data_IF_265972004149
#
_entry.id   IF_265972004149
#
_cell.length_a   1.000
_cell.length_b   1.000
_cell.length_c   1.000
_cell.angle_alpha   90.00
_cell.angle_beta   90.00
_cell.angle_gamma   90.00
#
_symmetry.space_group_name_H-M   'P 1'
#
loop_
_entity.id
_entity.type
_entity.pdbx_description
1 polymer ?
#
# COMPACT_ATOMS: atom_id res chain seq x y z
N UNK A 1 45.53 -28.10 28.07
CA UNK A 1 44.80 -26.76 27.93
C UNK A 1 44.97 -25.43 27.70
N UNK A 2 44.81 -25.01 26.12
CA UNK A 2 45.10 -23.84 25.61
C UNK A 2 44.23 -24.00 24.55
N UNK A 3 42.74 -23.15 24.87
CA UNK A 3 41.67 -22.48 24.20
C UNK A 3 42.32 -21.56 23.41
N UNK A 4 42.44 -21.28 22.35
CA UNK A 4 42.44 -20.66 20.58
C UNK A 4 41.07 -19.65 20.68
N UNK A 5 41.60 -18.56 21.21
CA UNK A 5 40.56 -17.28 21.52
C UNK A 5 39.80 -17.30 19.74
N UNK A 6 39.16 -17.00 19.92
CA UNK A 6 38.23 -16.86 18.90
C UNK A 6 38.25 -15.35 17.95
N UNK A 7 38.49 -15.64 16.65
CA UNK A 7 39.32 -14.38 16.07
C UNK A 7 38.51 -13.75 16.07
N UNK A 8 38.48 -12.15 16.59
CA UNK A 8 37.76 -11.27 16.74
C UNK A 8 37.53 -10.41 15.41
N UNK A 9 38.15 -10.59 14.79
CA UNK A 9 38.54 -10.09 12.92
C UNK A 9 37.60 -10.86 12.24
N UNK A 10 36.84 -12.27 12.51
CA UNK A 10 36.07 -12.49 11.47
C UNK A 10 34.25 -12.59 12.22
N UNK A 11 34.29 -11.46 13.66
CA UNK A 11 32.93 -11.33 14.09
C UNK A 11 32.90 -10.09 13.55
N UNK A 12 34.02 -8.85 13.76
CA UNK A 12 33.61 -7.84 13.20
C UNK A 12 34.03 -7.32 11.77
N UNK A 13 33.92 -8.45 10.88
CA UNK A 13 33.59 -8.78 9.59
C UNK A 13 32.00 -9.25 9.30
N UNK A 14 31.26 -9.87 10.31
CA UNK A 14 30.09 -10.01 10.33
C UNK A 14 29.48 -9.32 10.81
N UNK A 15 29.33 -8.47 11.94
CA UNK A 15 29.16 -7.18 11.84
C UNK A 15 28.66 -5.81 10.92
N UNK A 16 30.03 -5.50 10.30
CA UNK A 16 30.23 -4.98 9.22
C UNK A 16 28.95 -6.04 8.42
N UNK A 17 29.10 -7.14 8.00
CA UNK A 17 28.38 -7.10 7.23
C UNK A 17 26.48 -6.74 7.41
N UNK A 18 26.34 -6.97 8.23
CA UNK A 18 24.83 -6.46 8.71
C UNK A 18 24.58 -5.27 8.96
N UNK A 19 25.68 -4.57 8.69
CA UNK A 19 25.62 -2.75 9.34
C UNK A 19 24.93 -2.33 7.91
N UNK A 20 24.98 -2.60 6.96
CA UNK A 20 24.35 -1.89 6.10
C UNK A 20 22.63 -1.93 6.37
N UNK A 21 22.41 -2.94 6.37
CA UNK A 21 21.29 -3.75 6.52
C UNK A 21 20.39 -2.95 7.94
N UNK A 22 21.05 -3.03 9.34
CA UNK A 22 21.01 -2.07 10.17
C UNK A 22 20.85 -0.62 9.98
N UNK A 23 21.58 0.12 9.02
CA UNK A 23 21.62 1.11 8.95
C UNK A 23 20.41 1.68 8.06
N UNK A 24 20.20 0.75 7.14
CA UNK A 24 18.96 0.99 6.50
C UNK A 24 17.46 1.00 7.41
N UNK A 25 17.66 0.18 7.93
CA UNK A 25 16.81 -0.18 9.18
C UNK A 25 16.58 0.89 10.12
N UNK A 26 17.90 1.75 10.55
CA UNK A 26 17.72 2.13 11.46
C UNK A 26 17.09 3.78 10.54
N UNK A 27 17.25 4.04 9.39
CA UNK A 27 16.59 5.13 8.74
C UNK A 27 15.42 4.91 8.34
N UNK A 28 14.63 3.75 8.36
CA UNK A 28 13.64 3.83 8.34
C UNK A 28 12.66 4.13 9.77
N UNK A 29 12.89 3.16 10.81
CA UNK A 29 12.64 3.81 12.23
C UNK A 29 12.87 5.06 12.37
N UNK A 30 13.93 6.13 12.05
CA UNK A 30 13.69 6.98 12.19
C UNK A 30 12.85 8.09 11.30
N UNK A 31 12.72 7.78 10.18
CA UNK A 31 11.63 8.60 9.62
C UNK A 31 10.35 8.19 10.04
N UNK A 32 9.93 6.88 10.28
CA UNK A 32 9.04 6.51 10.72
C UNK A 32 8.37 7.54 12.21
N UNK A 33 9.77 7.69 13.14
CA UNK A 33 9.72 9.03 14.17
C UNK A 33 9.28 9.68 13.69
N UNK A 34 10.15 10.78 12.92
CA UNK A 34 9.61 12.16 12.29
C UNK A 34 8.25 12.42 11.57
N UNK A 35 7.94 11.04 11.04
CA UNK A 35 6.54 11.04 10.66
C UNK A 35 5.64 11.30 11.76
N UNK A 36 5.80 10.47 13.00
CA UNK A 36 4.91 10.61 13.76
C UNK A 36 4.47 12.03 14.87
N UNK A 37 6.13 12.71 14.67
CA UNK A 37 5.99 14.14 15.46
C UNK A 37 5.54 14.74 14.28
N UNK A 38 5.49 14.65 12.84
CA UNK A 38 4.90 15.97 12.23
C UNK A 38 3.04 15.50 12.55
N UNK A 39 2.82 14.33 13.08
CA UNK A 39 1.46 14.01 13.11
C UNK A 39 1.00 14.87 14.02
N UNK A 40 1.76 15.48 14.84
CA UNK A 40 1.48 15.68 16.32
C UNK A 40 1.42 17.50 16.00
N UNK A 41 2.00 18.17 15.19
CA UNK A 41 1.86 19.70 14.77
C UNK A 41 0.97 20.00 14.23
N UNK A 42 -0.11 21.10 14.63
CA UNK A 42 -1.18 21.36 14.75
C UNK A 42 -1.18 22.49 13.54
N UNK A 43 -1.72 22.37 12.68
CA UNK A 43 -2.15 23.53 11.56
C UNK A 43 -2.34 25.22 12.51
N UNK A 44 -2.12 26.43 12.13
CA UNK A 44 -2.34 27.46 12.75
C UNK A 44 -3.41 27.74 12.78
N UNK A 45 -4.56 28.67 13.46
CA UNK A 45 -5.73 29.09 12.98
C UNK A 45 -6.59 28.09 13.37
N UNK A 46 -6.74 26.71 13.80
CA UNK A 46 -8.27 25.81 14.15
C UNK A 46 -8.18 25.44 15.31
N UNK A 47 -9.50 25.79 16.30
CA UNK A 47 -9.39 25.19 17.16
C UNK A 47 -9.99 23.78 17.54
N UNK A 48 -8.86 23.03 18.59
CA UNK A 48 -8.82 21.83 18.41
C UNK A 48 -10.20 21.06 19.23
N UNK A 49 -10.79 21.84 20.12
CA UNK A 49 -11.47 21.38 20.50
C UNK A 49 -12.77 21.46 20.50
N UNK A 50 -13.05 22.33 19.18
CA UNK A 50 -14.35 22.30 18.32
C UNK A 50 -13.91 21.17 16.99
N UNK A 51 -12.63 20.92 16.56
CA UNK A 51 -12.55 19.93 15.76
C UNK A 51 -12.65 18.41 16.24
N UNK A 52 -12.30 18.43 17.85
CA UNK A 52 -12.85 17.02 18.22
C UNK A 52 -14.15 16.93 18.39
N UNK A 53 -15.19 18.02 18.53
CA UNK A 53 -16.61 18.17 18.67
C UNK A 53 -17.28 17.25 17.28
N UNK A 54 -16.23 17.97 16.17
CA UNK A 54 -16.52 17.86 14.85
C UNK A 54 -16.28 16.47 14.71
N UNK A 55 -15.23 15.91 14.59
CA UNK A 55 -15.31 14.36 14.87
C UNK A 55 -15.56 13.62 15.47
N UNK A 56 -15.96 13.41 16.71
CA UNK A 56 -17.02 12.59 17.21
C UNK A 56 -18.98 12.86 16.43
N UNK A 57 -19.37 13.71 16.45
CA UNK A 57 -20.51 13.94 15.34
C UNK A 57 -20.33 13.48 14.33
N UNK A 58 -19.04 13.41 13.56
CA UNK A 58 -18.98 12.60 12.28
C UNK A 58 -17.56 11.71 12.13
N UNK A 59 -18.01 10.75 13.44
CA UNK A 59 -17.14 9.28 13.56
C UNK A 59 -17.19 8.14 12.56
N UNK A 60 -18.70 7.93 12.17
CA UNK A 60 -18.54 7.20 11.06
C UNK A 60 -18.56 7.35 9.55
N UNK A 61 -18.70 8.17 9.43
CA UNK A 61 -18.48 8.84 7.95
C UNK A 61 -17.16 8.74 7.32
N UNK A 62 -17.06 9.32 5.82
CA UNK A 62 -16.17 9.61 5.07
C UNK A 62 -14.39 10.03 5.92
N UNK A 63 -15.21 10.81 6.34
CA UNK A 63 -13.60 11.66 7.85
C UNK A 63 -13.32 10.36 8.37
N UNK A 64 -13.55 9.84 8.77
CA UNK A 64 -13.10 8.53 9.48
C UNK A 64 -12.43 7.78 9.11
N UNK A 65 -12.86 7.20 7.73
CA UNK A 65 -11.90 6.63 6.69
C UNK A 65 -10.84 7.10 6.62
N UNK A 66 -10.66 9.09 6.32
CA UNK A 66 -9.50 9.77 6.41
C UNK A 66 -8.70 9.57 7.10
N UNK A 67 -8.99 9.60 8.13
CA UNK A 67 -8.89 9.68 9.68
C UNK A 67 -7.61 8.10 9.62
N UNK A 68 -8.04 7.14 9.35
CA UNK A 68 -7.42 5.75 9.55
C UNK A 68 -5.95 6.00 8.59
N UNK A 69 -6.46 6.44 7.53
CA UNK A 69 -5.32 6.24 6.66
C UNK A 69 -3.74 7.48 6.94
N UNK A 70 -4.38 9.01 7.07
CA UNK A 70 -3.74 9.60 8.24
C UNK A 70 -2.91 9.07 9.70
N UNK A 71 -3.42 8.02 9.92
CA UNK A 71 -3.00 7.76 11.32
C UNK A 71 -3.42 8.98 12.47
N UNK A 72 -4.38 9.63 12.45
CA UNK A 72 -5.45 10.14 13.18
C UNK A 72 -4.54 11.87 13.13
N UNK A 73 -3.99 11.96 12.07
CA UNK A 73 -3.26 13.36 11.73
C UNK A 73 -4.31 14.38 11.04
N UNK A 74 -5.69 13.67 10.62
CA UNK A 74 -6.90 14.33 10.55
C UNK A 74 -8.02 14.99 11.71
N UNK A 75 -8.12 13.98 12.57
CA UNK A 75 -8.94 14.40 13.76
C UNK A 75 -8.19 15.34 15.01
N UNK A 76 -6.42 15.61 14.43
CA UNK A 76 -5.60 16.97 15.27
C UNK A 76 -5.70 18.07 14.30
N UNK A 77 -6.13 17.76 13.00
CA UNK A 77 -5.66 18.92 11.81
C UNK A 77 -4.40 18.99 11.89
N UNK A 78 -3.60 18.03 12.00
CA UNK A 78 -1.94 18.75 11.46
C UNK A 78 -1.54 18.70 10.34
N UNK A 79 -0.20 19.33 10.15
CA UNK A 79 0.52 19.49 8.57
C UNK A 79 0.58 18.55 7.93
N UNK A 80 0.27 17.21 7.89
CA UNK A 80 -0.16 15.90 7.54
C UNK A 80 -1.49 15.48 7.60
N UNK A 81 -2.49 16.65 7.54
CA UNK A 81 -4.01 15.64 7.30
C UNK A 81 -4.07 15.16 6.42
N UNK A 82 -3.87 15.54 4.84
CA UNK A 82 -3.70 14.90 3.68
C UNK A 82 -3.24 13.99 3.59
N UNK A 83 -1.76 13.58 4.60
CA UNK A 83 -1.27 12.40 4.41
C UNK A 83 -0.66 12.47 2.98
N UNK A 84 -0.18 11.01 2.50
CA UNK A 84 0.07 11.05 0.98
C UNK A 84 -1.14 10.56 0.47
N UNK A 85 -2.42 10.72 0.17
CA UNK A 85 -3.41 10.55 -0.76
C UNK A 85 -2.80 11.68 -1.44
N UNK A 86 -3.09 12.45 -1.90
CA UNK A 86 -2.50 13.27 -2.94
C UNK A 86 -1.66 12.72 -3.90
N UNK A 87 -0.77 11.92 -3.46
CA UNK A 87 0.11 11.71 -3.77
C UNK A 87 -0.09 10.17 -4.65
N UNK A 88 -0.87 9.20 -4.03
CA UNK A 88 -1.61 8.51 -4.43
C UNK A 88 -2.69 8.64 -5.60
N UNK A 89 -3.11 9.47 -5.40
CA UNK A 89 -3.89 9.92 -6.96
C UNK A 89 -3.48 10.54 -8.10
N UNK A 90 -2.17 11.00 -7.69
CA UNK A 90 -1.53 11.60 -8.83
C UNK A 90 -0.43 10.21 -9.16
N UNK A 91 -0.42 9.65 -8.94
CA UNK A 91 0.24 8.04 -9.00
C UNK A 91 -0.51 7.68 -9.91
N UNK A 92 -1.90 7.13 -9.60
CA UNK A 92 -2.73 6.35 -10.30
C UNK A 92 -3.19 6.99 -11.50
N UNK A 93 -3.38 8.63 -11.56
CA UNK A 93 -3.85 9.22 -13.01
C UNK A 93 -2.21 9.21 -14.01
N UNK A 94 -1.05 9.18 -13.26
CA UNK A 94 -0.17 8.81 -14.36
C UNK A 94 -0.30 7.45 -14.44
N UNK A 95 -0.25 6.40 -13.95
CA UNK A 95 -0.52 4.79 -14.39
C UNK A 95 -1.09 4.96 -15.32
N UNK A 96 -2.71 5.15 -14.97
CA UNK A 96 -3.68 5.31 -16.34
C UNK A 96 -2.83 5.88 -17.59
N UNK A 97 -2.81 7.40 -17.38
CA UNK A 97 -2.42 7.87 -18.75
C UNK A 97 -1.21 7.52 -19.51
N UNK A 98 0.29 6.90 -18.95
CA UNK A 98 0.94 6.17 -19.35
C UNK A 98 0.18 4.97 -20.28
N UNK A 99 -0.73 4.62 -20.43
CA UNK A 99 -1.38 3.48 -20.82
C UNK A 99 -2.32 3.70 -22.18
N UNK A 100 -2.79 5.00 -21.92
CA UNK A 100 -4.02 5.87 -22.43
C UNK A 100 -2.85 6.81 -24.05
N UNK A 101 -1.88 7.31 -23.38
CA UNK A 101 -0.88 7.75 -23.75
C UNK A 101 0.46 7.32 -24.68
N UNK A 102 0.58 6.79 -25.91
CA UNK A 102 2.04 5.94 -26.42
C UNK A 102 2.92 6.67 -26.04
N UNK A 103 2.87 8.11 -25.94
CA UNK A 103 4.05 8.34 -25.79
C UNK A 103 4.55 8.64 -24.28
N UNK A 104 3.83 8.16 -23.28
CA UNK A 104 4.27 8.06 -22.40
C UNK A 104 4.36 6.56 -22.03
N UNK A 105 4.02 5.64 -22.63
CA UNK A 105 3.89 4.24 -22.42
C UNK A 105 5.39 4.32 -23.45
N UNK A 106 6.02 5.04 -24.80
CA UNK A 106 7.56 5.23 -24.79
C UNK A 106 8.63 5.31 -23.99
N UNK A 107 8.43 6.51 -23.19
CA UNK A 107 8.91 6.60 -21.82
C UNK A 107 9.15 5.63 -21.03
N UNK A 108 7.93 4.72 -20.33
CA UNK A 108 8.16 3.78 -19.69
C UNK A 108 9.22 2.78 -20.35
N UNK A 109 9.24 2.19 -21.76
CA UNK A 109 10.07 1.74 -22.27
C UNK A 109 11.24 1.96 -22.57
N UNK A 110 12.08 3.01 -22.30
CA UNK A 110 13.25 3.46 -22.04
C UNK A 110 13.92 3.30 -20.77
N UNK A 111 13.49 2.36 -19.95
CA UNK A 111 13.97 2.32 -18.62
C UNK A 111 13.93 2.96 -17.65
N UNK A 112 15.30 2.97 -16.56
CA UNK A 112 15.38 3.70 -15.16
C UNK A 112 14.84 5.45 -15.74
N UNK A 113 15.84 5.81 -17.02
CA UNK A 113 15.72 7.69 -17.40
C UNK A 113 14.09 8.18 -17.50
N UNK A 114 12.98 6.94 -18.46
CA UNK A 114 11.62 7.27 -18.40
C UNK A 114 10.63 7.28 -16.75
N UNK A 115 11.35 5.96 -16.60
CA UNK A 115 10.39 5.89 -15.11
C UNK A 115 10.97 7.09 -13.96
N UNK A 116 11.71 7.71 -13.99
CA UNK A 116 12.24 8.74 -13.36
C UNK A 116 11.65 10.00 -13.97
N UNK A 117 11.51 10.03 -15.26
CA UNK A 117 10.27 11.14 -15.98
C UNK A 117 9.23 11.36 -15.33
N UNK A 118 8.42 9.87 -15.39
CA UNK A 118 7.39 9.65 -14.99
C UNK A 118 6.96 10.17 -13.70
N UNK A 119 7.62 9.87 -12.88
CA UNK A 119 7.61 9.76 -10.97
C UNK A 119 8.17 11.41 -11.14
N UNK A 120 8.90 12.40 -11.38
CA UNK A 120 8.60 13.32 -11.77
C UNK A 120 7.37 14.47 -12.35
N UNK A 121 6.51 13.65 -13.60
CA UNK A 121 5.19 13.66 -13.47
C UNK A 121 4.45 13.79 -12.23
N UNK A 122 4.68 12.89 -11.81
CA UNK A 122 3.66 12.33 -10.69
C UNK A 122 3.68 13.16 -9.24
N UNK A 123 5.65 13.86 -9.14
CA UNK A 123 5.34 14.75 -7.70
C UNK A 123 4.76 15.91 -8.38
N UNK A 124 4.30 16.55 -10.02
CA UNK A 124 3.95 17.81 -10.12
C UNK A 124 2.27 17.80 -9.65
N UNK A 125 1.76 16.70 -10.57
CA UNK A 125 0.65 15.87 -10.04
C UNK A 125 0.19 16.50 -9.05
N UNK A 126 1.26 15.70 -8.06
CA UNK A 126 0.99 15.67 -6.40
C UNK A 126 0.98 16.83 -5.83
N UNK A 127 1.42 18.09 -6.57
CA UNK A 127 2.08 19.57 -6.08
C UNK A 127 0.12 19.80 -6.20
N UNK A 128 -0.14 20.36 -8.02
CA UNK A 128 -1.50 20.47 -7.94
C UNK A 128 -2.63 19.81 -7.07
N UNK A 129 -2.35 18.55 -6.74
CA UNK A 129 -3.87 17.82 -6.50
C UNK A 129 -3.75 18.56 -4.74
N UNK A 130 -2.54 18.51 -4.22
CA UNK A 130 -2.49 18.81 -3.07
C UNK A 130 -3.05 20.11 -3.09
N UNK A 131 -2.63 20.99 -3.60
CA UNK A 131 -2.88 22.77 -3.79
C UNK A 131 -4.60 22.28 -3.36
N UNK A 132 -5.51 22.29 -4.66
CA UNK A 132 -6.53 21.97 -5.09
C UNK A 132 -6.92 21.21 -3.91
N UNK A 133 -6.68 20.10 -2.96
CA UNK A 133 -7.54 19.73 -1.71
C UNK A 133 -7.61 20.57 -0.58
N UNK A 134 -5.97 20.84 -0.81
CA UNK A 134 -6.32 21.71 0.85
C UNK A 134 -6.63 23.29 0.48
N UNK A 135 -7.20 23.56 -0.47
CA UNK A 135 -7.73 24.68 -0.78
C UNK A 135 -9.28 24.55 -0.87
N UNK A 136 -10.06 22.99 -0.73
CA UNK A 136 -11.14 22.76 -0.56
C UNK A 136 -11.22 22.72 0.63
N UNK A 137 -10.44 21.50 1.77
CA UNK A 137 -10.58 21.75 3.18
C UNK A 137 -10.66 22.96 3.44
N UNK A 138 -9.47 23.86 3.34
CA UNK A 138 -9.95 25.46 4.44
C UNK A 138 -11.13 26.15 3.80
N UNK A 139 -11.13 26.25 3.00
CA UNK A 139 -12.75 26.72 2.49
C UNK A 139 -14.12 26.26 3.49
N UNK A 140 -14.19 24.47 3.41
CA UNK A 140 -14.99 24.02 4.20
C UNK A 140 -14.44 23.61 5.51
N UNK A 141 -13.71 24.17 5.96
CA UNK A 141 -13.40 24.34 7.54
C UNK A 141 -14.18 25.51 7.72
N UNK A 142 -13.58 26.81 7.29
CA UNK A 142 -14.05 28.01 7.45
C UNK A 142 -15.46 28.49 6.64
N UNK A 143 -15.85 27.62 6.94
CA UNK A 143 -17.72 27.33 6.58
C UNK A 143 -18.22 27.04 7.80
N UNK A 144 -17.75 26.31 8.56
CA UNK A 144 -18.33 25.99 10.13
C UNK A 144 -18.07 27.02 10.84
N UNK A 145 -18.90 27.44 11.81
CA UNK A 145 -18.91 28.52 12.75
C UNK A 145 -17.89 28.21 13.87
N UNK A 146 -17.35 28.79 14.33
CA UNK A 146 -16.30 28.41 15.04
C UNK A 146 -14.99 28.16 14.99
N UNK A 147 -14.64 27.04 14.55
CA UNK A 147 -13.48 26.54 13.82
C UNK A 147 -12.34 26.96 13.36
N UNK A 148 -12.92 27.87 12.97
CA UNK A 148 -11.14 28.78 12.50
C UNK A 148 -11.49 30.18 13.48
N UNK A 149 -10.37 30.62 13.96
CA UNK A 149 -10.36 31.74 14.72
C UNK A 149 -9.96 32.89 14.65
N UNK A 150 -9.59 33.05 13.12
CA UNK A 150 -9.96 34.19 12.04
C UNK A 150 -10.42 33.59 10.62
N UNK A 151 -11.90 33.90 10.39
CA UNK A 151 -11.79 33.39 9.29
C UNK A 151 -10.94 34.52 8.06
N UNK A 152 -10.53 34.15 7.58
CA UNK A 152 -9.94 35.39 5.99
C UNK A 152 -9.24 34.76 5.06
N UNK A 153 -8.89 35.20 4.04
CA UNK A 153 -7.68 34.92 3.13
C UNK A 153 -6.41 33.92 3.36
N UNK A 154 -5.90 35.05 4.90
CA UNK A 154 -4.69 34.94 5.45
C UNK A 154 -4.92 33.08 5.62
N UNK A 155 -5.80 32.73 6.80
CA UNK A 155 -6.26 31.49 7.32
C UNK A 155 -6.37 30.61 5.72
N UNK A 156 -6.93 30.80 4.60
CA UNK A 156 -6.95 29.87 3.23
C UNK A 156 -5.52 29.68 2.96
N UNK A 157 -4.72 30.97 2.49
CA UNK A 157 -3.30 30.76 2.41
C UNK A 157 -2.48 30.13 3.35
N UNK A 158 -2.60 30.17 4.68
CA UNK A 158 -1.53 29.84 5.45
C UNK A 158 -2.03 27.87 5.57
N UNK A 159 -2.85 27.30 5.47
CA UNK A 159 -4.10 26.09 5.68
C UNK A 159 -3.41 25.87 4.30
N UNK A 160 -3.61 26.24 3.32
CA UNK A 160 -2.87 25.82 1.80
C UNK A 160 -1.24 25.31 1.92
N UNK A 161 -0.49 26.62 2.37
CA UNK A 161 1.03 26.23 2.15
C UNK A 161 1.18 25.42 3.24
N UNK A 162 0.24 25.30 4.29
CA UNK A 162 1.47 24.36 5.23
C UNK A 162 0.47 23.11 4.81
N UNK A 163 -0.34 22.96 4.73
CA UNK A 163 -0.58 21.33 3.96
C UNK A 163 0.08 20.77 2.69
N UNK A 164 0.35 21.93 1.89
CA UNK A 164 0.94 21.57 0.39
C UNK A 164 2.36 21.07 1.11
N UNK A 165 3.31 21.62 2.20
CA UNK A 165 4.00 21.51 2.15
C UNK A 165 4.75 20.49 2.90
N UNK A 166 3.16 20.43 4.08
CA UNK A 166 3.25 18.65 4.84
C UNK A 166 3.27 17.75 3.86
N UNK A 167 2.16 17.47 2.47
CA UNK A 167 2.66 16.27 1.73
C UNK A 167 3.66 16.37 1.07
N UNK A 168 4.29 17.58 0.75
CA UNK A 168 5.56 17.13 -0.04
C UNK A 168 6.80 16.58 0.91
N UNK A 169 6.57 16.95 2.25
CA UNK A 169 7.53 16.36 2.89
C UNK A 169 7.34 15.07 2.96
N UNK A 170 6.43 14.68 3.07
CA UNK A 170 5.57 13.10 3.41
C UNK A 170 5.91 12.32 1.94
N UNK A 171 6.03 12.85 0.82
CA UNK A 171 6.33 12.47 -0.45
C UNK A 171 8.02 12.45 -0.55
N UNK A 172 8.81 13.32 -0.19
CA UNK A 172 9.91 13.24 0.47
C UNK A 172 10.62 12.30 0.86
N UNK A 173 9.79 11.83 2.41
CA UNK A 173 10.01 10.89 3.24
C UNK A 173 10.20 9.49 2.54
N UNK A 174 9.03 9.62 1.85
CA UNK A 174 8.72 8.06 1.30
C UNK A 174 9.79 7.63 0.26
N UNK A 175 10.45 8.82 -0.90
CA UNK A 175 11.28 8.43 -1.58
C UNK A 175 12.54 8.03 -1.05
N UNK A 176 12.90 9.02 -0.06
CA UNK A 176 14.35 8.80 1.30
C UNK A 176 14.13 7.38 1.44
N UNK A 177 12.64 6.91 2.15
CA UNK A 177 12.83 5.34 2.71
C UNK A 177 12.82 4.22 1.54
N UNK A 178 12.57 4.94 0.08
CA UNK A 178 12.40 3.86 -0.91
C UNK A 178 13.91 3.32 -1.06
N UNK A 179 14.78 4.96 -1.68
CA UNK A 179 15.93 4.67 -1.91
C UNK A 179 17.21 4.26 -0.93
N UNK A 180 17.32 4.74 0.44
CA UNK A 180 18.08 4.40 1.72
C UNK A 180 17.39 3.26 2.74
N UNK A 181 16.07 2.95 2.43
CA UNK A 181 15.94 1.69 3.05
C UNK A 181 15.45 0.68 2.79
N UNK A 182 14.13 0.26 3.17
CA UNK A 182 14.02 -1.66 2.18
C UNK A 182 12.26 -1.37 2.57
N UNK A 183 11.99 -1.53 1.24
CA UNK A 183 10.76 -1.37 0.90
C UNK A 183 10.23 -0.39 0.14
N UNK A 184 8.85 -0.70 -0.16
CA UNK A 184 8.78 1.07 -0.44
C UNK A 184 7.84 1.42 0.18
N UNK A 185 8.51 3.23 0.29
CA UNK A 185 8.75 4.06 1.77
C UNK A 185 7.16 4.47 1.52
N UNK A 186 6.15 4.34 0.68
CA UNK A 186 4.85 5.18 0.23
C UNK A 186 4.06 3.89 1.09
N UNK A 187 4.65 2.50 1.03
CA UNK A 187 3.52 1.70 1.29
C UNK A 187 3.51 1.53 3.02
N UNK A 188 5.56 2.03 3.73
CA UNK A 188 5.96 1.77 4.71
C UNK A 188 5.19 2.84 5.59
N UNK A 189 4.77 4.47 4.72
CA UNK A 189 4.43 5.34 5.56
C UNK A 189 2.79 4.96 6.06
N UNK A 190 2.05 4.94 4.58
CA UNK A 190 0.77 4.15 5.33
C UNK A 190 0.42 2.99 5.96
N UNK A 191 1.44 2.25 6.20
CA UNK A 191 1.41 1.28 7.09
C UNK A 191 1.28 1.42 8.69
N UNK A 192 2.52 2.73 8.62
CA UNK A 192 3.24 3.07 9.96
C UNK A 192 1.89 3.96 10.31
N UNK A 193 1.20 5.07 9.13
CA UNK A 193 -0.43 5.33 9.94
C UNK A 193 -1.57 4.62 10.17
N UNK A 194 -1.84 3.64 9.44
CA UNK A 194 -2.88 2.99 10.08
C UNK A 194 -2.21 1.89 11.48
N UNK A 195 -0.48 1.45 11.69
CA UNK A 195 -0.34 0.98 12.60
C UNK A 195 -0.11 1.80 13.91
N UNK A 196 0.04 3.33 13.74
CA UNK A 196 -0.23 3.84 14.54
C UNK A 196 -1.57 4.05 15.17
N UNK A 197 -3.34 3.76 14.95
CA UNK A 197 -4.06 4.26 14.89
C UNK A 197 -4.26 2.76 16.11
N UNK A 198 -3.75 1.37 16.09
CA UNK A 198 -3.85 0.16 16.45
C UNK A 198 -4.31 0.22 18.19
N UNK A 199 -3.24 1.07 18.61
CA UNK A 199 -3.13 1.29 20.29
C UNK A 199 -4.52 1.66 20.63
N UNK A 200 -4.62 2.88 19.89
CA UNK A 200 -5.95 3.76 20.66
C UNK A 200 -7.23 3.10 20.51
N UNK A 201 -7.38 1.86 19.20
CA UNK A 201 -8.58 1.22 19.01
C UNK A 201 -8.72 0.18 19.81
N UNK A 202 -7.20 -0.49 20.01
CA UNK A 202 -7.33 -1.58 21.46
C UNK A 202 -7.55 -0.81 22.76
N UNK A 203 -7.12 0.65 23.30
CA UNK A 203 -7.31 1.23 24.56
C UNK A 203 -8.77 1.06 24.06
N UNK A 204 -9.42 1.64 23.56
CA UNK A 204 -10.87 2.10 23.46
C UNK A 204 -12.06 0.76 23.53
N UNK A 205 -11.50 -0.16 22.77
CA UNK A 205 -12.42 -1.50 23.06
C UNK A 205 -12.20 -1.94 24.58
N UNK A 206 -10.66 -1.65 25.42
CA UNK A 206 -10.90 -2.30 26.68
C UNK A 206 -11.73 -0.73 27.74
N UNK A 207 -11.76 0.31 27.04
CA UNK A 207 -12.87 1.11 27.84
C UNK A 207 -13.88 0.73 27.48
N UNK A 208 -14.55 0.51 26.63
CA UNK A 208 -15.88 -0.05 26.09
C UNK A 208 -16.26 -1.58 27.28
N UNK A 209 -15.74 -2.22 27.17
CA UNK A 209 -16.00 -3.30 28.40
C UNK A 209 -15.69 -2.60 29.32
N UNK A 210 -14.84 -2.09 29.63
CA UNK A 210 -14.62 -1.50 31.44
C UNK A 210 -16.09 -0.96 31.71
N UNK A 211 -16.54 0.01 30.84
CA UNK A 211 -17.92 0.81 30.59
C UNK A 211 -19.12 -0.20 30.80
N UNK A 212 -19.17 -1.56 30.57
CA UNK A 212 -19.75 -2.66 30.51
C UNK A 212 -20.69 -2.01 29.20
N UNK A 213 -20.62 -1.18 28.19
CA UNK A 213 -21.64 -0.76 27.23
C UNK A 213 -21.39 -2.20 26.79
N UNK A 214 -20.26 -2.58 26.33
CA UNK A 214 -19.58 -4.03 25.22
C UNK A 214 -19.79 -5.21 26.60
N UNK A 215 -20.12 -6.57 26.00
CA UNK A 215 -20.05 -7.78 26.92
C UNK A 215 -18.82 -8.08 26.97
N UNK A 216 -18.05 -8.70 27.59
CA UNK A 216 -16.97 -9.82 27.77
C UNK A 216 -16.65 -10.48 26.92
N UNK A 217 -17.41 -11.26 26.45
CA UNK A 217 -18.06 -12.10 24.98
C UNK A 217 -18.47 -11.70 23.65
N UNK A 218 -18.42 -10.37 23.35
CA UNK A 218 -18.08 -9.76 22.57
C UNK A 218 -16.76 -8.84 22.32
N UNK A 219 -16.60 -8.45 22.80
CA UNK A 219 -15.04 -8.18 22.94
C UNK A 219 -14.05 -9.78 22.31
N UNK A 220 -14.28 -10.91 23.30
CA UNK A 220 -13.16 -11.70 23.04
C UNK A 220 -13.50 -12.49 21.92
N UNK A 221 -14.61 -12.22 21.36
CA UNK A 221 -15.39 -13.03 19.98
C UNK A 221 -14.85 -11.68 18.92
N UNK A 222 -15.05 -10.61 19.09
CA UNK A 222 -14.25 -9.63 17.89
C UNK A 222 -12.89 -10.00 17.52
N UNK A 223 -11.77 -10.25 18.72
CA UNK A 223 -10.31 -10.66 18.71
C UNK A 223 -10.14 -11.72 17.59
N UNK A 224 -10.88 -12.97 18.17
CA UNK A 224 -11.09 -13.93 17.51
C UNK A 224 -11.14 -14.03 16.04
N UNK A 225 -12.12 -12.90 16.01
CA UNK A 225 -12.08 -12.90 13.98
C UNK A 225 -10.96 -12.14 13.93
N UNK A 226 -10.80 -11.14 14.45
CA UNK A 226 -9.31 -10.33 13.77
C UNK A 226 -8.59 -11.35 13.38
N UNK A 227 -7.96 -12.06 14.57
CA UNK A 227 -6.91 -13.33 14.47
C UNK A 227 -7.38 -14.12 13.09
N UNK A 228 -8.42 -14.92 12.88
CA UNK A 228 -8.96 -15.41 12.33
C UNK A 228 -9.02 -14.91 10.84
N UNK A 229 -9.25 -13.71 10.89
CA UNK A 229 -9.03 -12.98 9.73
C UNK A 229 -7.88 -12.71 8.79
N UNK A 230 -7.34 -12.38 10.00
CA UNK A 230 -5.35 -12.18 9.62
C UNK A 230 -4.99 -13.28 9.09
N UNK A 231 -5.24 -14.46 10.06
CA UNK A 231 -4.84 -15.62 9.34
C UNK A 231 -4.94 -16.19 7.77
N UNK A 232 -6.36 -16.01 7.68
CA UNK A 232 -7.16 -16.54 6.69
C UNK A 232 -6.25 -15.38 5.11
N UNK A 233 -6.38 -14.27 5.44
CA UNK A 233 -5.19 -13.70 4.86
C UNK A 233 -4.06 -14.12 4.63
N UNK A 234 -2.96 -14.02 5.55
CA UNK A 234 -1.83 -14.71 5.24
C UNK A 234 -1.61 -15.65 5.10
N UNK A 235 -2.98 -17.06 5.00
CA UNK A 235 -2.43 -18.28 4.19
C UNK A 235 -3.22 -17.62 3.01
N UNK A 236 -3.72 -17.13 2.46
CA UNK A 236 -4.27 -17.44 0.53
C UNK A 236 -2.96 -16.00 0.33
N UNK A 237 -2.53 -14.58 0.80
CA UNK A 237 -1.38 -14.45 0.15
C UNK A 237 0.00 -15.37 0.04
N UNK A 238 0.35 -16.05 1.15
CA UNK A 238 1.47 -17.27 0.67
C UNK A 238 0.78 -17.93 -0.22
N UNK A 239 0.09 -18.28 -0.68
CA UNK A 239 -0.61 -19.02 -1.68
C UNK A 239 -0.14 -19.04 -3.03
N UNK A 240 0.54 -19.79 -3.79
CA UNK A 240 1.73 -19.70 -4.83
C UNK A 240 0.70 -20.63 -5.65
N UNK A 241 0.52 -20.58 -6.61
CA UNK A 241 0.36 -21.51 -8.10
C UNK A 241 1.82 -21.79 -8.64
N UNK A 242 2.37 -23.00 -8.91
CA UNK A 242 3.77 -23.62 -9.26
C UNK A 242 3.24 -24.13 -10.68
N UNK A 243 3.54 -23.40 -11.79
CA UNK A 243 3.81 -23.72 -13.31
C UNK A 243 5.28 -24.75 -13.03
N UNK A 244 5.48 -25.76 -13.42
CA UNK A 244 6.67 -26.52 -13.78
C UNK A 244 7.20 -25.76 -14.73
N UNK A 245 8.55 -25.30 -15.13
CA UNK A 245 9.22 -25.22 -16.29
C UNK A 245 10.78 -26.13 -16.23
N UNK A 246 10.69 -26.73 -17.71
CA UNK A 246 12.15 -27.61 -17.54
C UNK A 246 13.07 -26.57 -18.76
N UNK A 247 14.14 -26.14 -18.43
CA UNK A 247 15.18 -26.08 -18.44
C UNK A 247 16.04 -27.07 -19.69
N UNK A 248 16.13 -26.60 -21.08
CA UNK A 248 16.53 -27.87 -22.18
C UNK A 248 18.01 -28.40 -22.13
N UNK A 249 17.86 -29.30 -21.88
CA UNK A 249 19.29 -30.35 -22.19
C UNK A 249 20.14 -29.84 -22.65
N UNK A 250 21.43 -29.65 -22.29
CA UNK A 250 22.14 -29.74 -23.51
C UNK A 250 22.87 -30.63 -23.49
N UNK A 251 23.35 -31.65 -24.45
CA UNK A 251 24.55 -32.25 -24.74
C UNK A 251 25.71 -31.84 -25.02
N UNK A 252 26.84 -31.71 -24.03
CA UNK A 252 27.81 -31.50 -25.00
C UNK A 252 28.82 -32.79 -24.71
N UNK A 253 29.11 -33.62 -25.71
CA UNK A 253 30.01 -35.12 -25.95
C UNK A 253 29.20 -35.78 -25.28
N UNK A 254 29.43 -36.85 -24.66
CA UNK A 254 28.56 -37.72 -24.33
C UNK A 254 28.30 -37.74 -22.05
N UNK A 255 28.16 -36.44 -22.03
CA UNK A 255 27.27 -35.75 -20.65
C UNK A 255 26.60 -35.05 -21.28
N UNK A 256 24.85 -35.63 -20.67
CA UNK A 256 23.95 -34.63 -20.31
C UNK A 256 24.06 -33.53 -20.12
N UNK A 257 24.74 -32.12 -19.78
CA UNK A 257 24.31 -30.84 -18.61
C UNK A 257 23.19 -30.83 -18.71
N UNK A 258 22.54 -30.14 -17.81
CA UNK A 258 20.94 -29.39 -17.25
C UNK A 258 19.50 -30.26 -17.27
N UNK A 259 18.83 -29.78 -17.45
CA UNK A 259 17.20 -30.52 -17.22
C UNK A 259 16.81 -30.33 -15.89
N UNK A 260 17.33 -29.33 -15.26
CA UNK A 260 16.49 -28.87 -13.82
C UNK A 260 15.45 -28.37 -13.98
N UNK A 261 14.26 -29.36 -13.23
CA UNK A 261 12.94 -28.82 -13.57
C UNK A 261 12.99 -27.22 -12.06
N UNK A 262 12.32 -26.24 -12.99
CA UNK A 262 11.96 -25.30 -12.11
C UNK A 262 10.52 -25.07 -12.12
N UNK A 263 9.91 -24.04 -11.18
CA UNK A 263 8.78 -23.46 -11.23
C UNK A 263 8.98 -22.01 -11.24
N UNK A 264 7.77 -21.98 -12.14
CA UNK A 264 7.86 -19.78 -12.23
C UNK A 264 6.20 -20.03 -10.44
N UNK A 265 6.45 -19.64 -10.06
CA UNK A 265 5.74 -19.08 -9.07
C UNK A 265 4.51 -17.79 -9.49
N UNK A 266 3.34 -18.44 -9.71
CA UNK A 266 2.52 -17.42 -9.63
C UNK A 266 1.51 -16.98 -8.25
N UNK A 267 2.02 -15.84 -7.76
CA UNK A 267 1.01 -15.89 -6.01
C UNK A 267 -0.61 -15.61 -6.80
N UNK A 268 -1.39 -15.85 -6.20
CA UNK A 268 -2.85 -15.52 -6.33
C UNK A 268 -3.29 -13.75 -6.46
N UNK A 269 -2.77 -13.43 -5.75
CA UNK A 269 -2.72 -11.70 -6.04
C UNK A 269 -1.28 -11.15 -6.46
N UNK A 270 -1.63 -10.82 -7.73
CA UNK A 270 -0.55 -10.54 -8.28
C UNK A 270 0.39 -8.88 -8.41
N UNK A 271 -1.22 -8.29 -8.06
CA UNK A 271 -1.94 -6.61 -7.48
C UNK A 271 -1.26 -6.24 -6.63
N UNK A 272 -1.14 -7.05 -4.95
CA UNK A 272 -1.00 -6.74 -3.67
C UNK A 272 -1.95 -6.18 -3.27
N UNK A 273 -2.20 -5.05 -2.67
CA UNK A 273 -2.38 -3.68 -1.69
C UNK A 273 -3.31 -2.68 -2.97
N UNK A 274 -3.00 -2.45 -3.66
CA UNK A 274 -2.88 -1.37 -4.88
C UNK A 274 -4.36 -1.25 -5.14
N UNK A 275 -4.83 -2.20 -5.61
CA UNK A 275 -6.59 -2.31 -6.13
C UNK A 275 -7.31 -1.93 -5.14
N UNK A 276 -7.26 -2.40 -4.25
CA UNK A 276 -8.53 -1.86 -2.58
C UNK A 276 -8.10 -0.20 -2.66
N UNK A 277 -6.74 0.13 -2.31
CA UNK A 277 -6.56 1.33 -2.36
C UNK A 277 -7.04 2.39 -3.60
N UNK A 278 -6.69 1.89 -4.64
CA UNK A 278 -7.43 2.72 -5.92
C UNK A 278 -9.03 2.46 -5.78
N UNK A 279 -9.41 1.57 -5.57
CA UNK A 279 -11.03 1.68 -5.25
C UNK A 279 -11.62 2.74 -4.26
N UNK A 280 -10.68 2.33 -3.12
CA UNK A 280 -11.33 3.68 -1.59
C UNK A 280 -10.91 4.92 -2.56
N UNK A 281 -10.00 5.35 -2.88
CA UNK A 281 -9.29 6.81 -3.56
C UNK A 281 -10.25 7.37 -4.75
N UNK A 282 -10.61 6.16 -5.68
CA UNK A 282 -11.71 6.61 -6.58
C UNK A 282 -13.42 6.94 -6.07
N UNK A 283 -13.62 6.24 -4.88
CA UNK A 283 -15.16 6.29 -4.55
C UNK A 283 -14.61 8.04 -3.54
N UNK A 284 -13.69 8.02 -2.73
CA UNK A 284 -13.65 8.90 -2.09
C UNK A 284 -13.27 10.48 -2.51
N UNK A 285 -13.24 10.43 -3.95
CA UNK A 285 -13.04 11.53 -4.99
C UNK A 285 -13.99 12.30 -5.02
N UNK A 286 -15.01 11.79 -6.05
CA UNK A 286 -15.91 12.24 -6.23
C UNK A 286 -17.26 12.67 -4.71
N UNK A 287 -16.97 11.73 -3.77
CA UNK A 287 -17.80 11.91 -2.16
C UNK A 287 -16.56 13.17 -1.92
N UNK A 288 -15.62 13.82 -2.01
CA UNK A 288 -14.83 14.81 -1.37
C UNK A 288 -15.30 16.31 -2.58
N UNK A 289 -15.88 15.89 -3.70
CA UNK A 289 -16.20 17.22 -4.46
C UNK A 289 -18.07 17.18 -4.33
N UNK A 290 -18.77 16.31 -4.32
CA UNK A 290 -19.90 16.14 -3.40
C UNK A 290 -19.92 17.12 -2.15
N UNK A 291 -19.04 16.52 -1.14
CA UNK A 291 -19.08 17.58 0.15
C UNK A 291 -19.04 18.74 -0.28
N UNK A 292 -18.06 19.26 -1.00
CA UNK A 292 -17.95 20.77 -1.58
C UNK A 292 -19.09 21.77 -2.21
N UNK A 293 -19.65 21.06 -2.94
CA UNK A 293 -21.28 21.64 -3.35
C UNK A 293 -22.79 21.76 -2.88
N UNK A 294 -22.26 20.78 -1.68
CA UNK A 294 -23.29 20.59 -0.41
C UNK A 294 -23.55 22.03 0.33
N UNK A 295 -22.56 22.62 -0.13
CA UNK A 295 -22.83 24.48 0.96
C UNK A 295 -23.95 25.65 0.12
N UNK A 296 -23.91 25.13 -0.65
CA UNK A 296 -24.43 26.15 -1.77
C UNK A 296 -26.29 25.68 -2.00
N UNK A 297 -26.91 26.01 -1.39
CA UNK A 297 -28.31 24.77 -1.19
C UNK A 297 -29.46 25.76 -2.19
N UNK A 298 -29.33 25.79 -3.26
CA UNK A 298 -30.28 26.48 -4.60
C UNK A 298 -30.53 25.82 -5.42
N UNK A 299 -30.03 25.30 -6.10
CA UNK A 299 -29.50 24.51 -7.32
C UNK A 299 -29.86 22.65 -7.69
N UNK A 300 -30.84 22.76 -9.07
CA UNK A 300 -31.44 21.10 -8.90
C UNK A 300 -30.08 20.22 -8.87
N UNK A 301 -28.94 20.67 -9.52
CA UNK A 301 -27.75 20.07 -9.41
C UNK A 301 -27.28 19.74 -7.80
N UNK A 302 -27.47 20.89 -6.79
CA UNK A 302 -27.21 20.67 -5.75
C UNK A 302 -27.57 19.26 -5.11
N UNK A 303 -28.94 19.14 -4.82
CA UNK A 303 -29.52 18.02 -4.51
C UNK A 303 -29.43 16.73 -5.05
N UNK A 304 -28.92 16.58 -6.66
CA UNK A 304 -28.67 15.28 -7.42
C UNK A 304 -27.15 14.66 -6.77
N UNK A 305 -26.16 15.95 -6.39
CA UNK A 305 -24.88 15.92 -6.20
C UNK A 305 -25.09 15.31 -4.22
N UNK A 306 -26.18 15.88 -3.74
CA UNK A 306 -26.36 15.42 -2.48
C UNK A 306 -27.24 14.28 -2.35
N UNK A 307 -27.99 13.64 -3.04
CA UNK A 307 -28.91 12.70 -3.02
C UNK A 307 -27.57 11.58 -3.80
N UNK A 308 -26.68 11.90 -4.64
CA UNK A 308 -25.69 11.04 -4.93
C UNK A 308 -23.99 11.02 -3.86
N UNK A 309 -23.83 11.57 -3.34
CA UNK A 309 -23.13 11.52 -1.73
C UNK A 309 -24.20 10.83 -0.60
N UNK A 310 -24.89 10.93 -0.07
CA UNK A 310 -25.97 10.67 0.32
C UNK A 310 -25.54 9.12 0.21
N UNK A 311 -26.09 8.83 -0.77
CA UNK A 311 -26.27 7.39 -1.29
C UNK A 311 -24.53 6.02 -1.79
N UNK A 312 -23.91 7.49 -1.70
CA UNK A 312 -22.15 6.70 -1.45
C UNK A 312 -22.11 6.91 -0.13
N UNK A 313 -22.46 7.11 0.76
CA UNK A 313 -22.12 7.10 2.17
C UNK A 313 -22.15 5.74 2.25
N UNK A 314 -21.12 5.14 3.36
CA UNK A 314 -20.28 4.24 3.85
C UNK A 314 -21.95 3.68 4.71
N UNK A 315 -21.83 2.34 4.19
CA UNK A 315 -23.44 1.40 5.01
C UNK A 315 -24.39 1.97 4.56
N UNK A 316 -24.46 2.39 3.13
CA UNK A 316 -25.92 1.84 2.42
C UNK A 316 -25.45 0.50 1.34
N UNK A 317 -26.03 -0.55 1.13
CA UNK A 317 -26.29 -1.38 -0.19
C UNK A 317 -25.35 -0.99 -1.56
N UNK A 318 -26.02 0.10 -1.63
CA UNK A 318 -25.60 0.92 -2.92
C UNK A 318 -23.87 0.94 -2.91
N UNK A 319 -23.60 1.59 -1.64
CA UNK A 319 -21.86 1.87 -1.55
C UNK A 319 -21.44 0.75 -1.46
N UNK A 320 -21.81 -0.48 -0.79
CA UNK A 320 -21.27 -2.03 -0.69
C UNK A 320 -21.35 -2.46 -2.07
N UNK A 321 -22.29 -2.08 -2.94
CA UNK A 321 -22.01 -3.17 -4.29
C UNK A 321 -21.27 -2.51 -5.16
N UNK A 322 -21.30 -0.94 -5.57
CA UNK A 322 -20.57 -0.22 -5.62
C UNK A 322 -18.75 -0.31 -5.71
N UNK A 323 -18.62 -0.60 -4.14
CA UNK A 323 -17.23 -0.50 -3.44
C UNK A 323 -16.74 -2.03 -4.19
N UNK A 324 -17.64 -3.04 -4.13
CA UNK A 324 -17.50 -4.40 -4.63
C UNK A 324 -16.75 -4.58 -5.81
N UNK A 325 -17.92 -3.98 -6.89
CA UNK A 325 -17.48 -3.80 -8.28
C UNK A 325 -16.32 -3.00 -8.66
N UNK A 326 -15.59 -2.29 -7.65
CA UNK A 326 -14.67 -1.26 -8.25
C UNK A 326 -13.36 -2.19 -7.86
N UNK A 327 -13.06 -2.97 -6.71
CA UNK A 327 -12.18 -3.50 -6.35
C UNK A 327 -11.99 -4.96 -7.19
N UNK A 328 -13.46 -5.51 -7.96
CA UNK A 328 -13.30 -6.40 -8.98
C UNK A 328 -12.39 -5.87 -9.82
N UNK A 329 -13.18 -4.81 -10.62
CA UNK A 329 -12.20 -4.06 -11.82
C UNK A 329 -11.14 -3.88 -11.78
N UNK A 330 -10.46 -3.12 -10.33
CA UNK A 330 -9.07 -2.63 -10.32
C UNK A 330 -8.08 -4.06 -10.22
N UNK A 331 -9.19 -5.25 -9.65
CA UNK A 331 -8.22 -6.17 -8.95
C UNK A 331 -7.65 -6.79 -10.64
N UNK A 332 -8.85 -6.34 -11.91
CA UNK A 332 -8.51 -7.60 -13.52
C UNK A 332 -7.68 -6.25 -13.78
N UNK A 333 -8.19 -5.37 -13.66
CA UNK A 333 -7.19 -4.30 -14.63
C UNK A 333 -5.65 -4.05 -14.32
N UNK A 334 -5.47 -3.79 -13.07
CA UNK A 334 -4.50 -3.59 -12.41
C UNK A 334 -3.39 -5.08 -12.91
N UNK A 335 -3.90 -6.09 -12.64
CA UNK A 335 -3.25 -7.29 -12.54
C UNK A 335 -2.85 -7.73 -14.38
N UNK A 336 -3.97 -7.05 -15.37
CA UNK A 336 -3.85 -7.01 -16.54
C UNK A 336 -2.10 -6.21 -17.10
N UNK A 337 -2.17 -4.70 -16.46
CA UNK A 337 -1.64 -3.61 -17.15
C UNK A 337 -0.13 -4.16 -16.25
N UNK A 338 -0.06 -5.25 -14.96
CA UNK A 338 1.25 -5.56 -14.81
C UNK A 338 2.41 -6.67 -14.95
N UNK A 339 1.07 -7.34 -15.66
CA UNK A 339 1.75 -8.94 -15.42
C UNK A 339 1.55 -9.17 -17.66
N UNK A 340 2.51 -9.04 -18.30
CA UNK A 340 2.25 -8.74 -19.75
C UNK A 340 2.84 -10.47 -19.92
N UNK A 341 1.80 -11.65 -19.86
CA UNK A 341 1.95 -12.51 -20.21
C UNK A 341 3.07 -13.19 -21.83
N UNK A 342 3.31 -12.21 -22.57
CA UNK A 342 3.90 -12.62 -23.83
C UNK A 342 5.37 -12.18 -23.37
N UNK A 343 5.88 -10.55 -22.81
CA UNK A 343 6.94 -11.07 -22.54
C UNK A 343 7.62 -11.77 -21.50
N UNK A 344 6.64 -12.74 -20.27
CA UNK A 344 7.29 -13.71 -19.71
C UNK A 344 7.11 -14.90 -20.85
N UNK A 345 6.55 -14.90 -21.43
CA UNK A 345 6.65 -16.62 -22.72
C UNK A 345 8.19 -15.77 -23.30
N UNK A 346 7.77 -14.86 -23.79
CA UNK A 346 9.44 -15.01 -24.45
C UNK A 346 10.43 -14.90 -23.50
N UNK A 347 10.73 -14.67 -22.56
CA UNK A 347 11.71 -14.55 -21.51
C UNK A 347 12.20 -16.19 -21.92
N UNK A 348 11.08 -16.91 -21.24
CA UNK A 348 11.28 -18.39 -20.98
C UNK A 348 11.32 -19.07 -22.08
N UNK A 349 11.21 -18.30 -23.20
CA UNK A 349 11.96 -18.99 -24.21
C UNK A 349 13.32 -18.31 -24.73
N UNK A 350 13.65 -17.42 -24.55
CA UNK A 350 15.24 -17.07 -24.59
C UNK A 350 16.22 -17.54 -23.83
N UNK A 351 15.71 -17.99 -22.32
CA UNK A 351 16.15 -18.36 -21.26
C UNK A 351 16.20 -19.84 -21.37
N UNK A 352 15.57 -20.31 -22.79
CA UNK A 352 15.97 -21.97 -23.37
C UNK A 352 14.90 -23.12 -22.12
N UNK A 353 14.14 -22.29 -21.43
CA UNK A 353 12.73 -22.67 -20.73
C UNK A 353 11.50 -23.02 -21.14
N UNK A 354 10.80 -24.42 -20.80
CA UNK A 354 9.94 -24.41 -22.14
C UNK A 354 8.70 -25.51 -20.48
N UNK A 355 7.13 -24.60 -20.74
CA UNK A 355 6.12 -25.56 -20.01
C UNK A 355 6.26 -27.23 -20.34
N UNK A 356 6.37 -27.84 -20.02
CA UNK A 356 6.01 -29.45 -20.69
C UNK A 356 4.64 -29.85 -21.21
N UNK A 357 4.49 -29.87 -22.56
CA UNK A 357 3.38 -30.06 -23.24
C UNK A 357 2.78 -28.82 -24.02
N UNK A 358 3.04 -27.82 -23.88
CA UNK A 358 2.81 -26.52 -24.44
C UNK A 358 4.32 -25.95 -25.33
N UNK A 359 3.49 -25.60 -26.57
CA UNK A 359 5.18 -24.93 -27.71
C UNK A 359 5.32 -23.91 -27.28
N UNK A 360 6.23 -23.69 -27.20
CA UNK A 360 7.13 -22.34 -27.07
C UNK A 360 6.39 -21.18 -27.74
N UNK A 361 6.21 -20.13 -27.24
CA UNK A 361 5.77 -18.82 -27.71
C UNK A 361 4.31 -18.36 -27.42
N UNK A 362 3.69 -17.69 -28.71
CA UNK A 362 2.20 -17.96 -28.12
C UNK A 362 1.28 -18.90 -27.40
N UNK A 363 1.59 -20.35 -27.61
CA UNK A 363 0.90 -21.15 -27.04
C UNK A 363 1.24 -21.15 -25.66
N UNK A 364 2.81 -20.76 -25.10
CA UNK A 364 2.46 -20.30 -23.59
C UNK A 364 2.22 -19.08 -23.37
N UNK A 365 1.75 -18.46 -24.21
CA UNK A 365 1.44 -17.11 -23.86
C UNK A 365 0.01 -17.06 -23.09
N UNK A 366 -0.67 -18.23 -24.65
CA UNK A 366 -2.14 -18.26 -24.16
C UNK A 366 -2.65 -19.08 -23.02
N UNK A 367 -1.75 -19.85 -22.58
CA UNK A 367 -1.82 -20.60 -21.39
C UNK A 367 -1.85 -20.43 -19.74
N UNK A 368 -0.49 -19.11 -20.06
CA UNK A 368 -0.16 -17.94 -18.81
C UNK A 368 -1.24 -17.28 -18.67
N UNK A 369 -1.64 -16.68 -19.47
CA UNK A 369 -2.86 -16.07 -19.45
C UNK A 369 -4.42 -16.38 -18.73
N UNK A 370 -4.58 -17.26 -19.49
CA UNK A 370 -5.53 -18.07 -19.03
C UNK A 370 -5.78 -18.89 -17.27
N UNK A 371 -4.17 -19.03 -17.08
CA UNK A 371 -4.19 -19.46 -15.71
C UNK A 371 -4.50 -18.27 -14.51
N UNK A 372 -4.10 -16.56 -15.68
CA UNK A 372 -3.48 -15.91 -14.44
C UNK A 372 -5.38 -14.77 -14.28
N UNK A 373 -6.11 -14.93 -15.55
CA UNK A 373 -7.61 -14.61 -15.32
C UNK A 373 -8.24 -15.42 -14.19
N UNK A 374 -8.36 -17.12 -14.00
CA UNK A 374 -8.68 -17.88 -13.34
C UNK A 374 -8.14 -17.50 -11.55
N UNK A 375 -6.98 -17.41 -11.72
CA UNK A 375 -6.23 -16.51 -10.12
C UNK A 375 -6.94 -15.43 -9.93
N UNK A 376 -7.44 -14.44 -10.91
CA UNK A 376 -7.04 -12.97 -10.02
C UNK A 376 -8.46 -13.07 -10.47
N UNK A 377 -9.52 -13.67 -11.11
CA UNK A 377 -10.83 -13.88 -10.20
C UNK A 377 -11.35 -14.72 -9.00
N UNK A 378 -10.21 -16.03 -8.28
CA UNK A 378 -10.27 -16.21 -7.56
C UNK A 378 -9.95 -14.61 -6.34
N UNK A 379 -8.96 -14.25 -6.68
CA UNK A 379 -8.06 -13.21 -5.67
C UNK A 379 -9.30 -11.89 -5.61
N UNK A 380 -9.44 -11.65 -6.64
CA UNK A 380 -10.54 -10.47 -6.93
C UNK A 380 -11.78 -10.41 -5.60
N UNK A 381 -12.10 -11.85 -5.94
CA UNK A 381 -13.63 -12.23 -4.83
C UNK A 381 -12.99 -12.21 -3.39
N UNK A 382 -11.76 -12.97 -3.23
CA UNK A 382 -11.39 -12.88 -2.06
C UNK A 382 -11.10 -11.27 -1.28
N UNK A 383 -10.84 -10.99 -1.91
CA UNK A 383 -10.09 -9.15 -2.00
C UNK A 383 -11.20 -8.74 -1.26
N UNK A 384 -12.05 -8.77 -2.23
CA UNK A 384 -13.48 -7.90 -2.14
C UNK A 384 -14.22 -8.50 -0.60
N UNK A 385 -14.38 -9.68 -0.50
CA UNK A 385 -14.68 -10.49 0.69
C UNK A 385 -13.88 -10.09 2.28
N UNK A 386 -12.87 -9.86 2.20
CA UNK A 386 -11.40 -9.96 3.11
C UNK A 386 -12.31 -7.98 3.09
N UNK A 387 -12.27 -6.46 2.41
CA UNK A 387 -12.71 -5.61 2.23
C UNK A 387 -14.56 -5.46 2.73
N UNK A 388 -15.09 -6.13 2.26
CA UNK A 388 -16.56 -6.23 2.90
C UNK A 388 -16.81 -6.86 4.34
N UNK A 389 -16.40 -8.23 5.00
CA UNK A 389 -16.47 -8.49 6.06
C UNK A 389 -16.43 -7.48 7.16
N UNK A 390 -15.52 -6.29 7.21
CA UNK A 390 -15.66 -5.83 8.70
C UNK A 390 -17.45 -4.76 8.80
N UNK A 391 -17.20 -4.29 7.12
CA UNK A 391 -18.64 -3.37 6.60
C UNK A 391 -19.75 -4.40 7.22
N UNK A 392 -19.57 -5.48 6.99
CA UNK A 392 -21.31 -6.36 7.70
C UNK A 392 -20.93 -6.65 9.13
N UNK A 393 -20.52 -6.69 9.44
CA UNK A 393 -19.67 -6.80 10.87
C UNK A 393 -20.60 -5.48 12.07
N UNK A 394 -20.04 -3.84 11.74
CA UNK A 394 -20.42 -3.35 12.22
C UNK A 394 -22.10 -2.89 11.65
N UNK A 395 -22.44 -3.03 10.49
CA UNK A 395 -23.94 -2.92 10.41
C UNK A 395 -24.63 -3.47 11.60
N UNK A 396 -24.25 -4.98 11.48
CA UNK A 396 -25.23 -6.21 12.39
C UNK A 396 -24.52 -5.77 13.87
N UNK A 397 -23.58 -5.68 14.36
CA UNK A 397 -23.78 -5.88 15.67
C UNK A 397 -23.14 -4.23 16.06
N UNK A 398 -23.34 -3.05 15.71
CA UNK A 398 -23.18 -2.00 16.29
C UNK A 398 -21.76 -1.59 16.85
N UNK A 399 -21.13 -2.07 16.59
CA UNK A 399 -19.67 -2.10 17.21
C UNK A 399 -18.92 -1.39 16.25
N UNK A 400 -18.18 0.25 16.82
CA UNK A 400 -16.96 1.07 15.79
C UNK A 400 -15.76 0.57 15.44
N UNK A 401 -15.85 -0.77 14.83
CA UNK A 401 -14.52 -1.80 14.05
C UNK A 401 -13.68 -0.91 13.66
N UNK A 402 -13.07 -0.13 14.60
CA UNK A 402 -11.66 0.99 13.84
C UNK A 402 -10.55 0.02 12.82
N UNK A 403 -10.71 -1.36 12.87
CA UNK A 403 -10.25 -2.47 11.92
C UNK A 403 -10.90 -2.06 10.47
N UNK A 404 -11.08 -1.65 9.62
CA UNK A 404 -11.57 -1.26 8.38
C UNK A 404 -10.47 -2.81 7.40
N UNK A 405 -11.59 -3.54 6.58
CA UNK A 405 -11.01 -4.81 5.78
C UNK A 405 -9.92 -3.95 4.94
N UNK A 406 -10.16 -3.19 4.48
CA UNK A 406 -8.71 -2.31 3.65
C UNK A 406 -7.31 -2.09 4.31
N UNK A 407 -7.72 -1.53 5.87
CA UNK A 407 -6.51 -1.31 6.54
C UNK A 407 -5.89 -2.33 7.18
N UNK A 408 -7.06 -3.62 7.24
CA UNK A 408 -6.14 -5.13 7.46
C UNK A 408 -5.29 -5.48 6.67
N UNK A 409 -5.83 -5.58 5.10
CA UNK A 409 -5.19 -5.91 4.19
C UNK A 409 -4.12 -5.42 4.17
N UNK A 410 -3.79 -4.05 4.08
CA UNK A 410 -2.95 -2.89 3.94
C UNK A 410 -1.79 -3.81 4.92
N UNK A 411 -1.95 -3.52 6.24
CA UNK A 411 -0.95 -4.33 7.23
C UNK A 411 -0.26 -5.56 6.72
N UNK A 412 -1.47 -6.44 6.29
CA UNK A 412 -0.50 -8.02 6.03
C UNK A 412 0.17 -8.15 5.36
N UNK A 413 -0.08 -7.01 4.00
CA UNK A 413 0.59 -7.59 2.57
C UNK A 413 1.76 -6.40 2.88
N UNK A 414 2.07 -5.19 3.12
CA UNK A 414 3.17 -4.44 3.36
C UNK A 414 3.88 -4.95 4.07
N UNK A 415 3.46 -5.94 5.59
CA UNK A 415 4.61 -6.75 6.31
C UNK A 415 5.15 -7.87 5.75
N UNK A 416 4.32 -8.55 4.79
CA UNK A 416 4.76 -9.79 3.62
C UNK A 416 5.82 -8.94 3.13
N UNK A 417 6.04 -7.97 2.12
CA UNK A 417 6.25 -7.27 1.17
C UNK A 417 7.98 -7.13 2.10
N UNK A 418 7.64 -6.06 2.96
CA UNK A 418 8.78 -6.22 3.80
C UNK A 418 9.61 -6.67 4.02
N UNK A 419 8.79 -8.21 4.67
CA UNK A 419 9.27 -9.27 5.12
C UNK A 419 10.40 -10.34 3.79
N UNK A 420 10.20 -10.28 2.75
CA UNK A 420 10.18 -10.99 1.49
C UNK A 420 11.31 -10.28 1.29
N UNK A 421 11.13 -8.60 0.86
CA UNK A 421 12.52 -7.94 0.80
C UNK A 421 13.85 -8.05 1.84
N UNK A 422 13.52 -8.06 2.71
CA UNK A 422 14.66 -8.08 3.99
C UNK A 422 15.17 -9.52 3.72
N UNK A 423 14.60 -10.76 3.61
CA UNK A 423 14.77 -12.15 3.18
C UNK A 423 16.08 -12.25 2.04
N UNK A 424 15.60 -11.32 0.78
CA UNK A 424 15.94 -11.78 -0.41
C UNK A 424 17.33 -10.20 -0.01
N UNK A 425 17.24 -9.62 0.62
CA UNK A 425 18.67 -8.66 1.02
C UNK A 425 19.18 -9.46 1.62
N UNK A 426 18.89 -10.52 2.61
CA UNK A 426 19.94 -11.37 3.46
C UNK A 426 20.36 -12.46 2.82
N UNK A 427 20.00 -13.28 1.94
CA UNK A 427 20.43 -13.95 0.81
C UNK A 427 21.33 -13.42 -0.20
N UNK A 428 21.21 -12.04 -0.82
CA UNK A 428 21.72 -11.58 -1.47
C UNK A 428 23.30 -11.86 -1.07
N UNK A 429 23.41 -11.07 0.21
CA UNK A 429 24.67 -11.23 1.14
C UNK A 429 25.39 -12.65 1.31
N UNK A 430 24.48 -13.55 1.30
CA UNK A 430 25.02 -15.05 1.77
C UNK A 430 25.54 -15.09 0.06
N UNK A 431 25.13 -15.38 -0.55
CA UNK A 431 25.51 -15.67 -1.82
C UNK A 431 26.91 -15.34 -2.26
N UNK A 432 27.53 -13.99 -2.15
CA UNK A 432 28.86 -13.35 -2.20
C UNK A 432 30.14 -14.30 -1.05
N UNK A 433 29.13 -14.86 -0.24
CA UNK A 433 30.11 -15.19 0.71
C UNK A 433 30.55 -17.02 0.58
N UNK A 434 29.52 -17.36 -0.10
CA UNK A 434 29.49 -18.64 -0.87
C UNK A 434 30.42 -18.89 -2.39
N UNK A 435 29.79 -17.74 -2.67
CA UNK A 435 31.02 -17.54 -4.12
C UNK A 435 32.58 -17.50 -4.01
N UNK A 436 32.41 -16.45 -2.98
CA UNK A 436 34.43 -16.44 -2.31
C UNK A 436 34.22 -17.28 -1.24
N UNK A 437 33.86 -18.33 -1.15
CA UNK A 437 34.60 -19.76 -0.50
C UNK A 437 34.77 -20.76 -1.65
N UNK A 438 33.98 -20.76 -2.68
CA UNK A 438 34.37 -21.94 -3.85
C UNK A 438 35.82 -21.54 -4.50
N UNK A 439 36.20 -20.29 -4.57
CA UNK A 439 36.99 -19.41 -5.72
C UNK A 439 38.50 -19.73 -5.07
N UNK A 440 38.84 -20.46 -3.43
CA UNK A 440 40.01 -20.64 -2.76
C UNK A 440 40.33 -21.73 -3.26
N UNK A 441 39.50 -22.69 -3.78
CA UNK A 441 40.06 -24.29 -4.21
C UNK A 441 40.64 -24.89 -5.66
N UNK A 442 40.81 -23.59 -6.22
CA UNK A 442 41.85 -23.80 -7.80
C UNK A 442 43.22 -23.54 -7.84
N UNK A 443 43.65 -23.02 -6.97
CA UNK A 443 45.37 -22.67 -6.96
C UNK A 443 46.30 -23.53 -5.95
N UNK A 444 46.17 -24.66 -5.69
CA UNK A 444 47.95 -25.44 -5.02
C UNK A 444 47.32 -26.56 -5.98
N UNK A 445 48.51 -27.15 -6.78
CA UNK A 445 49.12 -28.10 -6.97
C UNK A 445 49.44 -28.12 -8.55
N UNK A 446 50.86 -27.26 -8.76
CA UNK A 446 51.49 -27.54 -9.72
C UNK A 446 53.51 -27.29 -9.16
N UNK A 447 53.69 -28.62 -8.97
CA UNK A 447 54.82 -28.81 -8.15
C UNK A 447 55.14 -30.30 -8.84
#
# INVERSE_FOLDING_TARGET
>A
MATAKPNASAQARNTAKYGDLKRRLMFLVLALIVYRIGAHIPVPGIDPEQLAQLFQSQSGGILGMFNLFSGGALSRFTVFALGIMPYISASIIMQLLTIVLPQLESLKKEGQAGQRKITQYTRYGTVLLATFQAFSIAVALESQPGLVIDPGMMFRATAVITLVTGTMFLMWLGEQITERGLGNGISIIIFGGIAAGLPNAIGGLFELVRTGSMSIIAAIFIVAIVIAVTFAVVFVERGQRKILVNYAKRQVGNKVYGGQSSHLPLKLNMAGVIPPIFASSIILFPATIAGWFTSDSTGAVGRFIKDLAATLSPGQPVYILLYAAAIVFFCFFYTALVYNSREVADNLKKSGAFIPGIRPGEQTTRYIDKILVRLTLAGAIYITLVCLLPEFLVLRWNVPFYFGGTSLLIIVVVTMDFMAQVQSYVMSQQYESLLKKANFKGNLTLR
#
